data_IF_515025279565
#
_entry.id   IF_515025279565
#
_cell.length_a   1.000
_cell.length_b   1.000
_cell.length_c   1.000
_cell.angle_alpha   90.00
_cell.angle_beta   90.00
_cell.angle_gamma   90.00
#
_symmetry.space_group_name_H-M   'P 1'
#
loop_
_entity.id
_entity.type
_entity.pdbx_description
1 polymer ?
#
# COMPACT_ATOMS: atom_id res chain seq x y z
N UNK A 1 -14.07 -78.06 -35.77
CA UNK A 1 -14.46 -77.12 -33.94
C UNK A 1 -13.55 -75.70 -33.98
N UNK A 2 -12.39 -75.48 -34.68
CA UNK A 2 -11.78 -74.44 -34.74
C UNK A 2 -12.22 -72.51 -34.85
N UNK A 3 -13.59 -72.72 -35.28
CA UNK A 3 -13.56 -71.55 -36.17
C UNK A 3 -14.21 -70.40 -34.90
N UNK A 4 -14.67 -71.20 -34.24
CA UNK A 4 -15.25 -70.43 -32.96
C UNK A 4 -14.54 -69.37 -32.05
N UNK A 5 -13.33 -69.93 -32.07
CA UNK A 5 -12.32 -69.52 -31.15
C UNK A 5 -11.21 -68.59 -31.24
N UNK A 6 -11.07 -68.58 -32.61
CA UNK A 6 -10.84 -67.12 -33.68
C UNK A 6 -11.56 -66.08 -33.34
N UNK A 7 -12.88 -66.22 -33.22
CA UNK A 7 -13.89 -64.67 -32.70
C UNK A 7 -13.84 -64.25 -31.52
N UNK A 8 -13.28 -65.19 -30.80
CA UNK A 8 -13.48 -64.76 -29.26
C UNK A 8 -12.09 -64.32 -29.03
N UNK A 9 -10.96 -64.44 -29.64
CA UNK A 9 -9.52 -64.02 -29.48
C UNK A 9 -9.51 -62.77 -30.44
N UNK A 10 -9.74 -62.51 -31.46
CA UNK A 10 -9.97 -61.27 -32.03
C UNK A 10 -11.01 -60.11 -31.22
N UNK A 11 -11.95 -60.74 -30.90
CA UNK A 11 -13.07 -59.75 -30.41
C UNK A 11 -11.62 -59.07 -28.60
N UNK A 12 -11.60 -60.52 -28.08
CA UNK A 12 -10.52 -59.37 -26.81
C UNK A 12 -9.42 -59.03 -26.86
N UNK A 13 -8.39 -59.01 -28.22
CA UNK A 13 -7.07 -58.45 -28.74
C UNK A 13 -7.62 -56.82 -28.90
N UNK A 14 -8.86 -56.49 -29.49
CA UNK A 14 -9.73 -55.59 -30.07
C UNK A 14 -10.15 -54.99 -28.81
N UNK A 15 -10.53 -55.22 -27.64
CA UNK A 15 -10.77 -54.40 -26.85
C UNK A 15 -10.30 -54.35 -26.08
N UNK A 16 -8.98 -55.07 -25.86
CA UNK A 16 -7.45 -54.37 -24.74
C UNK A 16 -6.99 -53.83 -25.68
N UNK A 17 -7.18 -53.69 -27.00
CA UNK A 17 -6.71 -52.19 -27.41
C UNK A 17 -7.19 -51.09 -27.63
N UNK A 18 -8.11 -51.20 -27.37
CA UNK A 18 -9.38 -50.34 -27.60
C UNK A 18 -9.39 -49.49 -26.22
N UNK A 19 -9.13 -50.87 -24.74
CA UNK A 19 -8.76 -49.57 -23.51
C UNK A 19 -7.52 -49.53 -23.12
N UNK A 20 -6.76 -50.27 -24.10
CA UNK A 20 -5.30 -49.33 -24.03
C UNK A 20 -5.06 -47.82 -24.61
N UNK A 21 -5.72 -47.88 -25.62
CA UNK A 21 -5.75 -46.56 -26.58
C UNK A 21 -6.90 -45.25 -25.58
N UNK A 22 -8.44 -46.10 -25.08
CA UNK A 22 -8.81 -45.06 -24.21
C UNK A 22 -8.01 -44.66 -22.81
N UNK A 23 -7.16 -45.26 -22.43
CA UNK A 23 -6.17 -45.01 -21.38
C UNK A 23 -5.06 -44.24 -21.78
N UNK A 24 -4.69 -44.52 -22.26
CA UNK A 24 -3.08 -43.30 -22.95
C UNK A 24 -3.94 -42.42 -23.79
N UNK A 25 -5.55 -42.05 -24.14
CA UNK A 25 -5.77 -41.07 -24.91
C UNK A 25 -6.32 -40.09 -23.48
N UNK A 26 -6.45 -41.07 -22.60
CA UNK A 26 -6.95 -39.79 -21.18
C UNK A 26 -5.48 -39.44 -20.61
N UNK A 27 -4.46 -40.36 -20.55
CA UNK A 27 -3.33 -39.68 -19.86
C UNK A 27 -2.90 -38.83 -20.42
N UNK A 28 -2.93 -38.66 -21.69
CA UNK A 28 -2.10 -37.61 -22.53
C UNK A 28 -3.27 -36.73 -22.78
N UNK A 29 -4.43 -36.40 -22.22
CA UNK A 29 -5.44 -35.57 -22.01
C UNK A 29 -4.79 -34.58 -20.74
N UNK A 30 -4.78 -35.52 -19.53
CA UNK A 30 -4.57 -34.84 -18.34
C UNK A 30 -2.96 -34.45 -17.81
N UNK A 31 -2.00 -34.93 -18.26
CA UNK A 31 -0.64 -34.40 -18.68
C UNK A 31 -0.95 -33.40 -19.84
N UNK A 32 -1.06 -32.92 -20.67
CA UNK A 32 -1.45 -31.64 -21.37
C UNK A 32 -2.26 -30.73 -20.24
N UNK A 33 -3.17 -30.79 -19.85
CA UNK A 33 -3.90 -29.74 -18.31
C UNK A 33 -3.01 -29.84 -17.42
N UNK A 34 -2.32 -30.71 -17.23
CA UNK A 34 -1.01 -30.13 -15.79
C UNK A 34 -0.31 -29.70 -16.23
N UNK A 35 0.71 -29.62 -17.46
CA UNK A 35 1.70 -28.83 -18.14
C UNK A 35 1.60 -26.90 -18.02
N UNK A 36 0.20 -26.75 -18.38
CA UNK A 36 -0.73 -25.48 -18.97
C UNK A 36 -0.95 -24.87 -17.71
N UNK A 37 -1.19 -25.57 -16.47
CA UNK A 37 -1.60 -24.88 -15.20
C UNK A 37 0.06 -24.76 -14.57
N UNK A 38 1.11 -25.31 -14.93
CA UNK A 38 2.54 -25.35 -14.28
C UNK A 38 2.87 -24.52 -14.89
N UNK A 39 2.93 -24.26 -16.50
CA UNK A 39 3.43 -22.99 -16.86
C UNK A 39 2.86 -21.46 -16.28
N UNK A 40 1.72 -21.67 -16.08
CA UNK A 40 0.90 -20.28 -15.45
C UNK A 40 1.04 -20.59 -13.71
N UNK A 41 1.07 -21.27 -12.86
CA UNK A 41 2.00 -21.33 -11.97
C UNK A 41 3.63 -20.48 -11.61
N UNK A 42 4.53 -21.23 -12.59
CA UNK A 42 5.78 -20.58 -12.87
C UNK A 42 5.93 -18.69 -13.07
N UNK A 43 4.61 -18.53 -14.25
CA UNK A 43 4.32 -17.08 -14.20
C UNK A 43 4.20 -16.44 -13.09
N UNK A 44 3.41 -16.95 -12.51
CA UNK A 44 2.78 -15.86 -11.11
C UNK A 44 4.41 -15.97 -10.41
N UNK A 45 4.89 -17.06 -9.87
CA UNK A 45 6.09 -16.78 -9.44
C UNK A 45 7.21 -15.88 -10.23
N UNK A 46 7.10 -15.84 -11.20
CA UNK A 46 8.22 -14.96 -11.90
C UNK A 46 7.59 -13.51 -11.36
N UNK A 47 6.15 -12.80 -11.74
CA UNK A 47 6.08 -11.41 -10.97
C UNK A 47 6.06 -10.93 -10.05
N UNK A 48 5.85 -12.61 -8.75
CA UNK A 48 5.95 -12.01 -7.52
C UNK A 48 7.28 -12.00 -7.61
N UNK A 49 8.65 -12.44 -8.10
CA UNK A 49 10.00 -12.51 -7.55
C UNK A 49 10.11 -10.95 -8.08
N UNK A 50 9.66 -10.56 -9.26
CA UNK A 50 10.06 -9.09 -9.87
C UNK A 50 9.24 -8.18 -8.69
N UNK A 51 8.46 -8.11 -8.50
CA UNK A 51 7.85 -7.57 -7.22
C UNK A 51 8.53 -7.02 -6.45
N UNK A 52 9.03 -8.30 -5.62
CA UNK A 52 9.95 -8.57 -4.11
C UNK A 52 11.43 -8.10 -4.40
N UNK A 53 11.92 -8.12 -5.74
CA UNK A 53 13.18 -7.24 -6.25
C UNK A 53 13.23 -5.49 -6.17
N UNK A 54 12.00 -5.23 -6.85
CA UNK A 54 11.39 -3.42 -6.13
C UNK A 54 11.20 -3.40 -5.43
N UNK A 55 10.55 -4.22 -3.72
CA UNK A 55 10.94 -4.36 -2.51
C UNK A 55 12.45 -4.17 -2.16
N UNK A 56 12.83 -4.77 -2.46
CA UNK A 56 14.31 -4.44 -1.89
C UNK A 56 15.55 -3.88 -2.64
N UNK A 57 14.74 -3.19 -3.64
CA UNK A 57 15.91 -2.22 -4.21
C UNK A 57 14.95 -0.95 -3.30
N UNK A 58 13.82 -0.71 -3.20
CA UNK A 58 13.04 0.40 -2.41
C UNK A 58 13.33 0.46 -0.77
N UNK A 59 13.82 -0.74 -0.35
CA UNK A 59 14.28 -1.18 1.05
C UNK A 59 16.12 -0.44 1.32
N UNK A 60 16.86 -0.61 0.22
CA UNK A 60 17.63 -0.58 0.51
C UNK A 60 18.24 0.99 -0.01
N UNK A 61 17.31 1.51 -1.19
CA UNK A 61 17.16 2.83 -1.49
C UNK A 61 17.15 3.77 -0.10
N UNK A 62 15.90 3.34 0.51
CA UNK A 62 15.60 3.99 1.66
C UNK A 62 16.77 3.87 2.87
N UNK A 63 17.43 2.60 3.23
CA UNK A 63 18.45 2.96 4.02
C UNK A 63 19.66 3.89 3.68
N UNK A 64 19.83 3.93 2.52
CA UNK A 64 21.16 4.80 1.94
C UNK A 64 20.81 5.94 1.96
N UNK A 65 19.54 6.54 1.44
CA UNK A 65 19.07 7.77 1.68
C UNK A 65 18.63 8.39 3.28
N UNK A 66 18.27 7.85 4.01
CA UNK A 66 18.01 8.24 4.91
C UNK A 66 18.15 7.39 6.41
N UNK A 67 20.01 7.76 6.61
CA UNK A 67 20.78 7.71 7.48
C UNK A 67 20.69 7.28 8.99
N UNK A 68 20.10 9.09 8.81
CA UNK A 68 20.08 9.49 10.58
C UNK A 68 18.55 9.20 10.68
N UNK A 69 18.44 8.48 11.56
CA UNK A 69 16.65 8.42 12.21
C UNK A 69 15.94 9.56 12.54
N UNK A 70 16.99 10.81 13.41
CA UNK A 70 16.53 11.56 13.70
C UNK A 70 16.35 12.87 12.92
N UNK A 71 16.65 12.84 11.46
CA UNK A 71 16.85 14.04 10.35
C UNK A 71 15.71 14.03 9.70
N UNK A 72 15.06 15.38 9.21
CA UNK A 72 13.76 15.13 8.69
C UNK A 72 13.71 14.40 7.31
N UNK A 73 12.40 14.35 7.15
CA UNK A 73 11.60 13.66 6.10
C UNK A 73 11.13 14.20 4.99
N UNK A 74 11.20 14.45 4.27
CA UNK A 74 10.70 15.67 3.24
C UNK A 74 10.24 15.28 2.08
N UNK A 75 9.61 15.88 0.98
CA UNK A 75 8.98 15.40 -0.10
C UNK A 75 10.13 15.22 -1.35
N UNK A 76 11.34 16.63 -0.92
CA UNK A 76 12.24 16.76 -2.06
C UNK A 76 13.19 15.98 -2.13
N UNK A 77 13.28 15.47 -0.98
CA UNK A 77 14.84 14.20 -0.79
C UNK A 77 14.39 13.29 -2.29
N UNK A 78 15.79 12.72 -2.31
CA UNK A 78 16.09 11.80 -3.50
C UNK A 78 15.25 10.40 -3.39
N UNK A 79 14.36 10.15 -1.80
CA UNK A 79 14.36 9.20 -1.61
C UNK A 79 13.07 8.73 -2.43
N UNK A 80 11.66 10.22 -2.22
CA UNK A 80 10.82 10.43 -2.58
C UNK A 80 10.44 10.81 -4.13
N UNK A 81 11.15 10.86 -4.90
CA UNK A 81 11.44 11.29 -7.01
C UNK A 81 12.11 10.41 -7.32
N UNK A 82 12.33 9.39 -6.60
CA UNK A 82 13.44 7.81 -7.06
C UNK A 82 11.81 7.30 -8.01
N UNK A 83 12.03 6.99 -8.85
CA UNK A 83 11.17 5.84 -9.62
C UNK A 83 12.06 5.65 -10.50
N UNK A 84 12.23 4.31 -10.15
CA UNK A 84 13.28 3.77 -11.14
C UNK A 84 12.24 2.87 -11.94
N UNK A 85 12.41 2.67 -13.10
CA UNK A 85 12.13 1.58 -13.99
C UNK A 85 12.98 0.64 -14.07
N UNK A 86 13.08 -0.76 -13.76
CA UNK A 86 14.09 -1.72 -13.80
C UNK A 86 13.78 -2.61 -14.66
N UNK A 87 14.24 -2.35 -15.88
CA UNK A 87 14.16 -3.18 -16.79
C UNK A 87 15.06 -4.72 -16.73
N UNK A 88 14.50 -6.27 -16.40
CA UNK A 88 14.98 -7.02 -16.27
C UNK A 88 14.88 -7.99 -17.09
N UNK A 89 15.64 -8.17 -18.51
CA UNK A 89 15.38 -9.56 -19.34
C UNK A 89 14.02 -9.19 -20.25
N UNK A 90 12.99 -9.80 -19.60
CA UNK A 90 11.29 -9.78 -19.84
C UNK A 90 10.39 -8.87 -18.85
N UNK A 91 11.02 -8.53 -18.41
CA UNK A 91 10.10 -7.79 -17.24
C UNK A 91 10.45 -6.41 -16.69
N UNK A 92 9.48 -5.59 -16.26
CA UNK A 92 9.55 -4.08 -15.80
C UNK A 92 9.06 -3.86 -14.40
N UNK A 93 9.92 -3.45 -13.73
CA UNK A 93 9.59 -3.30 -12.31
C UNK A 93 9.38 -1.44 -11.78
N UNK A 94 8.26 -0.91 -11.52
CA UNK A 94 8.31 0.58 -11.41
C UNK A 94 8.08 0.64 -9.47
N UNK A 95 8.93 1.91 -9.18
CA UNK A 95 8.69 1.59 -7.79
C UNK A 95 8.32 3.13 -7.11
N UNK A 96 7.41 3.02 -6.25
CA UNK A 96 7.00 4.40 -5.79
C UNK A 96 6.95 4.04 -3.79
N UNK A 97 7.73 4.91 -3.62
CA UNK A 97 7.64 4.97 -2.11
C UNK A 97 6.86 6.48 -1.44
N UNK A 98 6.24 6.12 -0.35
CA UNK A 98 5.42 7.07 0.02
C UNK A 98 5.87 6.77 2.06
N UNK A 99 5.77 8.00 2.55
CA UNK A 99 5.66 8.41 3.80
C UNK A 99 4.16 8.28 4.31
N UNK A 100 4.50 7.46 4.89
CA UNK A 100 3.02 6.71 5.81
C UNK A 100 2.54 7.59 6.98
N UNK A 101 3.72 8.57 7.21
CA UNK A 101 3.56 9.34 8.76
C UNK A 101 2.83 11.17 8.04
N UNK A 102 2.57 10.95 6.48
CA UNK A 102 2.16 12.34 6.05
C UNK A 102 0.83 12.27 6.42
N UNK A 103 -0.39 10.84 6.69
CA UNK A 103 -1.41 10.88 6.68
C UNK A 103 -1.84 10.91 8.27
N UNK A 104 -3.21 10.78 8.20
CA UNK A 104 -3.54 11.59 9.55
C UNK A 104 -3.85 9.73 10.26
N UNK A 105 -2.86 10.63 11.77
CA UNK A 105 -2.78 8.62 12.45
C UNK A 105 -3.77 8.61 13.05
N UNK A 106 -5.34 7.62 12.56
CA UNK A 106 -5.98 7.60 13.56
C UNK A 106 -5.80 6.77 15.04
N UNK A 107 -5.04 6.38 15.34
CA UNK A 107 -4.99 5.35 16.20
C UNK A 107 -5.16 6.40 17.72
N UNK A 108 -4.38 7.81 17.67
CA UNK A 108 -4.79 8.67 18.80
C UNK A 108 -6.29 8.78 19.41
N UNK A 109 -6.98 8.34 18.22
CA UNK A 109 -8.69 8.50 18.71
C UNK A 109 -9.29 7.42 19.30
N UNK A 110 -8.05 5.86 19.19
CA UNK A 110 -8.50 4.93 19.59
C UNK A 110 -8.59 4.84 21.16
N UNK A 111 -7.74 5.86 21.78
CA UNK A 111 -7.00 5.69 23.08
C UNK A 111 -8.68 5.48 24.36
N UNK A 112 -8.28 4.81 25.43
CA UNK A 112 -9.28 4.76 26.09
C UNK A 112 -9.83 5.91 27.02
N UNK A 113 -10.33 7.27 27.23
CA UNK A 113 -10.45 8.42 27.42
C UNK A 113 -10.97 9.51 26.50
N UNK A 114 -11.02 10.52 26.85
CA UNK A 114 -11.44 11.57 26.28
C UNK A 114 -10.30 11.81 25.29
N UNK A 115 -10.51 11.97 23.84
CA UNK A 115 -9.33 12.10 22.76
C UNK A 115 -9.35 13.59 22.94
N UNK A 116 -7.59 13.60 22.32
CA UNK A 116 -7.33 14.98 22.36
C UNK A 116 -7.74 16.07 21.74
N UNK A 117 -8.44 17.14 21.83
CA UNK A 117 -9.30 18.22 21.38
C UNK A 117 -8.83 18.75 19.99
N UNK A 118 -7.65 18.95 19.82
CA UNK A 118 -6.68 19.27 18.43
C UNK A 118 -7.08 17.78 17.74
N UNK A 119 -6.71 16.85 18.08
CA UNK A 119 -6.83 15.40 16.91
C UNK A 119 -8.27 15.24 16.37
N UNK A 120 -9.39 15.41 17.68
CA UNK A 120 -10.72 15.40 17.41
C UNK A 120 -11.21 16.57 16.36
N UNK A 121 -10.87 17.70 16.42
CA UNK A 121 -10.97 19.20 15.36
C UNK A 121 -10.69 18.66 14.33
N UNK A 122 -9.34 18.13 13.72
CA UNK A 122 -8.49 17.83 12.75
C UNK A 122 -9.57 16.60 12.32
N UNK A 123 -9.85 15.61 12.73
CA UNK A 123 -10.96 14.52 12.66
C UNK A 123 -12.21 14.66 11.99
N UNK A 124 -12.82 15.84 12.24
CA UNK A 124 -13.91 16.66 12.30
C UNK A 124 -13.80 17.42 10.56
N UNK A 125 -12.49 17.99 10.74
CA UNK A 125 -12.32 18.69 9.20
C UNK A 125 -12.04 18.40 8.09
N UNK A 126 -11.30 16.80 8.69
CA UNK A 126 -10.94 15.88 7.36
C UNK A 126 -12.11 15.50 7.27
N UNK A 127 -13.23 15.11 7.77
CA UNK A 127 -14.77 14.06 7.18
C UNK A 127 -15.11 15.39 6.41
N UNK A 128 -15.57 16.73 6.44
CA UNK A 128 -15.77 17.95 6.36
C UNK A 128 -15.51 17.82 4.45
N UNK A 129 -13.75 17.93 4.65
CA UNK A 129 -12.97 18.41 3.47
C UNK A 129 -13.38 17.18 2.38
N UNK A 130 -13.72 16.11 2.86
CA UNK A 130 -14.13 14.48 2.20
C UNK A 130 -15.65 14.70 1.74
N UNK A 131 -16.25 15.38 2.35
CA UNK A 131 -18.01 15.49 1.93
C UNK A 131 -18.29 13.79 2.80
N UNK A 132 -17.56 13.67 3.69
CA UNK A 132 -18.60 12.52 4.20
C UNK A 132 -19.42 12.75 5.27
N UNK A 133 -19.99 11.86 5.72
CA UNK A 133 -21.30 12.04 7.03
C UNK A 133 -20.24 12.27 8.49
N UNK A 134 -20.58 12.54 9.00
CA UNK A 134 -20.10 12.99 10.46
C UNK A 134 -20.05 11.82 11.32
N UNK A 135 -18.71 10.82 12.30
CA UNK A 135 -18.66 10.15 12.89
C UNK A 135 -18.07 10.98 13.86
N UNK A 136 -18.39 10.80 15.41
CA UNK A 136 -17.50 11.59 16.33
C UNK A 136 -16.17 11.28 16.66
N UNK A 137 -15.37 11.80 17.28
CA UNK A 137 -14.17 10.79 17.31
C UNK A 137 -14.73 10.24 18.58
N UNK A 138 -15.57 10.56 19.33
CA UNK A 138 -15.87 9.55 20.86
C UNK A 138 -16.27 7.71 20.10
N UNK A 139 -16.64 8.11 19.13
CA UNK A 139 -17.32 6.50 18.30
C UNK A 139 -16.23 5.65 18.13
N UNK A 140 -15.16 6.61 17.87
CA UNK A 140 -13.88 5.49 17.51
C UNK A 140 -13.29 5.33 18.97
N UNK A 141 -13.36 5.58 20.16
CA UNK A 141 -12.56 5.23 21.59
C UNK A 141 -12.82 3.89 21.90
N UNK A 142 -11.65 3.43 22.45
CA UNK A 142 -11.84 1.86 22.63
C UNK A 142 -11.38 0.65 22.00
N UNK A 143 -12.01 1.03 20.65
CA UNK A 143 -11.92 0.39 19.38
C UNK A 143 -10.39 -0.36 19.64
N UNK A 144 -10.17 -1.60 19.08
CA UNK A 144 -9.34 -2.36 19.06
C UNK A 144 -8.84 -2.98 17.70
N UNK A 145 -8.23 -1.74 16.69
CA UNK A 145 -8.03 -1.65 15.40
C UNK A 145 -6.86 -2.54 14.92
N UNK A 146 -6.86 -3.31 13.96
CA UNK A 146 -5.39 -4.48 13.53
C UNK A 146 -5.34 -3.99 12.07
N UNK A 147 -6.76 -3.27 11.35
CA UNK A 147 -6.32 -3.51 9.91
C UNK A 147 -7.86 -2.14 9.95
N UNK A 148 -7.57 -1.26 8.98
CA UNK A 148 -8.52 0.12 8.57
C UNK A 148 -9.52 -0.63 8.25
N UNK A 149 -9.56 -1.64 8.07
CA UNK A 149 -11.44 -2.09 7.36
C UNK A 149 -12.30 -2.51 8.11
N UNK A 150 -11.72 -2.66 9.65
CA UNK A 150 -12.36 -2.68 10.82
C UNK A 150 -13.52 -1.65 10.77
N UNK A 151 -13.00 -0.18 10.81
CA UNK A 151 -13.72 0.47 11.11
C UNK A 151 -15.14 0.42 10.71
N UNK A 152 -15.41 -0.37 9.62
CA UNK A 152 -17.15 -0.68 9.10
C UNK A 152 -17.78 -1.23 10.27
N UNK A 153 -17.27 -1.28 11.51
CA UNK A 153 -17.94 -1.84 12.29
C UNK A 153 -18.16 -1.15 12.94
N UNK A 154 -17.81 0.40 12.80
CA UNK A 154 -18.47 1.86 13.80
C UNK A 154 -19.78 2.39 12.74
N UNK A 155 -20.53 2.47 14.29
CA UNK A 155 -21.87 3.36 13.15
C UNK A 155 -21.69 4.44 12.16
N UNK A 156 -21.77 4.41 10.68
CA UNK A 156 -22.05 5.52 10.20
C UNK A 156 -20.72 5.38 9.39
N UNK A 157 -19.81 4.04 9.68
CA UNK A 157 -18.61 4.07 8.29
C UNK A 157 -19.41 3.00 7.48
N UNK A 158 -19.61 2.99 6.37
CA UNK A 158 -20.05 2.16 4.99
C UNK A 158 -18.83 2.06 4.32
N UNK A 159 -18.81 0.99 3.15
CA UNK A 159 -18.10 0.35 2.36
C UNK A 159 -17.37 1.74 1.37
N UNK A 160 -18.40 2.88 0.61
CA UNK A 160 -18.31 4.10 0.39
C UNK A 160 -17.45 4.86 1.25
N UNK A 161 -17.76 5.16 2.14
CA UNK A 161 -17.09 6.25 3.36
C UNK A 161 -15.36 5.76 3.70
N UNK A 162 -15.57 4.55 3.67
CA UNK A 162 -14.22 4.60 3.92
C UNK A 162 -13.28 3.98 2.95
N UNK A 163 -13.74 3.89 1.95
CA UNK A 163 -12.82 3.74 0.87
C UNK A 163 -12.70 5.45 0.23
N UNK A 164 -12.90 6.19 0.45
CA UNK A 164 -13.36 7.24 0.20
C UNK A 164 -12.16 7.99 1.25
N UNK A 165 -11.93 7.95 2.47
CA UNK A 165 -11.11 8.03 3.79
C UNK A 165 -9.91 7.41 3.46
N UNK A 166 -9.71 6.36 3.67
CA UNK A 166 -8.54 5.19 3.87
C UNK A 166 -7.56 6.08 3.16
N UNK A 167 -7.29 6.62 1.66
CA UNK A 167 -5.81 7.17 1.56
C UNK A 167 -5.66 8.23 2.46
N UNK A 168 -6.32 8.99 3.23
CA UNK A 168 -5.53 10.30 3.91
C UNK A 168 -5.76 9.73 5.47
N UNK A 169 -5.84 8.63 5.63
CA UNK A 169 -5.46 7.72 7.99
C UNK A 169 -4.27 6.84 7.07
N UNK A 170 -4.36 6.91 8.37
CA UNK A 170 -3.32 5.46 8.55
C UNK A 170 -3.13 4.58 10.06
N UNK A 171 -3.19 3.77 10.57
CA UNK A 171 -2.98 3.40 11.61
C UNK A 171 -1.65 3.06 12.12
N UNK A 172 -0.52 3.83 12.53
CA UNK A 172 0.43 4.02 13.07
C UNK A 172 0.14 3.86 14.61
N UNK A 173 1.73 3.71 15.56
CA UNK A 173 1.83 3.97 16.98
C UNK A 173 1.45 4.86 17.19
N UNK A 174 1.02 5.14 18.48
CA UNK A 174 0.51 6.54 18.59
C UNK A 174 1.82 7.79 18.61
N UNK A 175 2.90 7.01 19.16
CA UNK A 175 3.71 8.38 19.39
C UNK A 175 4.23 8.73 17.34
N UNK A 176 3.84 8.04 17.01
CA UNK A 176 3.78 8.26 15.15
C UNK A 176 3.15 10.06 15.13
N UNK A 177 4.31 10.91 14.74
CA UNK A 177 3.50 12.24 14.58
C UNK A 177 3.25 12.37 13.02
N UNK A 178 2.46 13.51 12.99
CA UNK A 178 2.18 13.55 11.40
C UNK A 178 3.39 14.60 10.68
N UNK A 179 3.77 14.18 9.16
CA UNK A 179 4.84 14.55 9.15
C UNK A 179 4.52 15.63 7.78
N UNK A 180 4.80 16.89 8.52
CA UNK A 180 4.31 17.78 8.15
C UNK A 180 5.11 18.28 6.74
N UNK A 181 6.31 18.01 6.74
CA UNK A 181 7.27 18.03 5.03
C UNK A 181 6.48 16.96 4.11
N UNK A 182 6.09 16.05 4.25
CA UNK A 182 5.27 15.07 3.75
C UNK A 182 3.79 14.92 3.04
N UNK A 183 2.81 15.35 4.06
CA UNK A 183 2.00 15.52 4.55
C UNK A 183 1.19 16.28 3.14
N UNK A 184 0.01 15.68 2.69
CA UNK A 184 -0.50 16.38 1.32
C UNK A 184 -1.63 17.61 1.83
N UNK A 185 -1.40 18.68 1.01
CA UNK A 185 -2.68 19.90 0.58
C UNK A 185 -3.60 19.25 1.89
N UNK A 186 -4.31 18.51 1.59
CA UNK A 186 -5.78 18.17 2.21
C UNK A 186 -5.60 17.36 3.91
N UNK A 187 -4.32 16.80 3.78
CA UNK A 187 -4.01 16.53 5.15
C UNK A 187 -3.66 18.16 5.85
N UNK A 188 -2.74 19.12 5.94
CA UNK A 188 -2.96 20.10 6.26
C UNK A 188 -4.16 21.28 6.30
N UNK A 189 -4.44 20.93 5.10
CA UNK A 189 -6.34 21.46 5.08
C UNK A 189 -7.26 21.37 7.16
N UNK A 190 -6.32 20.11 7.63
CA UNK A 190 -6.98 19.58 8.57
C UNK A 190 -6.79 20.69 10.07
N UNK A 191 -5.31 21.25 9.90
CA UNK A 191 -5.23 22.05 10.56
C UNK A 191 -5.73 23.23 11.17
N UNK A 192 -5.34 23.84 12.40
CA UNK A 192 -6.47 25.04 12.69
C UNK A 192 -6.36 26.10 12.00
N UNK A 193 -7.22 26.76 11.52
CA UNK A 193 -7.31 27.60 11.00
C UNK A 193 -7.07 27.74 9.18
N UNK A 194 -6.22 26.93 9.01
CA UNK A 194 -5.89 26.46 8.06
C UNK A 194 -6.97 25.93 6.86
N UNK A 195 -7.54 27.30 5.42
CA UNK A 195 -8.33 26.33 4.65
C UNK A 195 -7.50 25.81 3.10
N UNK A 196 -8.42 25.26 2.83
CA UNK A 196 -8.20 24.34 1.21
C UNK A 196 -6.83 25.50 0.53
N UNK A 197 -7.31 26.90 0.81
CA UNK A 197 -6.34 27.72 -0.16
C UNK A 197 -4.86 28.10 0.29
N UNK A 198 -4.76 28.09 2.06
CA UNK A 198 -3.58 28.12 2.70
C UNK A 198 -2.86 26.64 2.28
N UNK A 199 -3.40 25.87 2.94
CA UNK A 199 -3.11 24.46 2.80
C UNK A 199 -2.23 24.23 1.02
N UNK A 200 -3.02 24.52 0.23
CA UNK A 200 -2.41 24.72 -1.25
C UNK A 200 -1.21 25.27 -1.39
N UNK A 201 -1.16 26.63 -0.74
CA UNK A 201 0.23 27.91 -0.82
C UNK A 201 1.28 26.95 0.11
N UNK A 202 1.03 26.40 1.33
CA UNK A 202 2.01 25.49 2.19
C UNK A 202 2.10 24.40 1.51
N UNK A 203 1.74 23.57 0.61
CA UNK A 203 2.37 22.48 -0.34
C UNK A 203 3.19 23.10 -1.15
N UNK A 204 2.53 24.40 -2.07
CA UNK A 204 3.35 24.88 -3.10
C UNK A 204 4.75 25.41 -3.04
N UNK A 205 4.84 25.90 -1.95
CA UNK A 205 5.63 27.10 -1.41
C UNK A 205 6.61 25.76 0.14
N UNK A 206 6.58 24.52 0.02
CA UNK A 206 7.21 23.67 1.00
C UNK A 206 8.90 23.41 0.26
N UNK A 207 9.78 24.09 1.34
CA UNK A 207 10.84 23.73 0.99
C UNK A 207 11.27 22.65 0.48
N UNK A 208 12.28 22.36 -0.61
CA UNK A 208 12.21 20.47 -0.96
C UNK A 208 12.95 20.06 0.31
N UNK A 209 13.81 20.57 0.96
CA UNK A 209 14.37 20.00 2.40
C UNK A 209 13.32 20.01 3.53
N UNK A 210 12.16 20.18 3.26
CA UNK A 210 10.99 20.59 4.46
C UNK A 210 11.19 21.60 5.50
N UNK A 211 10.55 21.58 5.99
CA UNK A 211 10.92 22.60 7.50
C UNK A 211 11.73 22.03 8.71
N UNK A 212 12.78 22.85 8.99
CA UNK A 212 13.96 22.07 9.85
C UNK A 212 13.52 21.63 11.39
N UNK A 213 11.60 22.18 11.56
CA UNK A 213 10.49 21.65 12.92
C UNK A 213 9.75 22.06 12.93
N UNK A 214 8.97 21.48 13.90
CA UNK A 214 7.28 22.00 13.98
C UNK A 214 7.23 23.32 14.34
N UNK A 215 8.33 24.08 14.89
CA UNK A 215 8.28 25.56 15.48
C UNK A 215 8.48 26.28 13.96
N UNK A 216 9.82 25.87 13.18
CA UNK A 216 9.77 26.68 11.89
C UNK A 216 8.43 26.40 10.69
N UNK A 217 7.65 25.46 10.94
CA UNK A 217 6.84 24.99 10.10
C UNK A 217 5.64 26.23 10.56
N UNK A 218 5.02 26.05 11.99
CA UNK A 218 4.11 26.93 12.44
C UNK A 218 4.15 28.52 12.46
N UNK A 219 5.08 29.16 12.66
CA UNK A 219 6.28 30.51 12.06
C UNK A 219 6.02 30.93 10.67
N UNK A 220 5.80 30.12 9.53
CA UNK A 220 5.21 30.70 8.34
C UNK A 220 4.43 31.32 8.63
N UNK A 221 4.39 32.48 7.28
CA UNK A 221 3.99 33.43 7.46
C UNK A 221 2.43 33.29 7.50
N UNK A 222 2.07 32.37 6.13
CA UNK A 222 0.27 32.37 6.25
C UNK A 222 -0.24 31.32 7.06
N UNK A 223 0.31 31.23 8.46
CA UNK A 223 -0.01 30.50 9.35
C UNK A 223 -0.35 31.60 10.90
N UNK A 224 0.13 32.58 10.64
CA UNK A 224 0.57 33.74 12.21
C UNK A 224 -0.41 33.59 12.06
N UNK A 225 -1.67 33.38 13.64
CA UNK A 225 -2.85 34.22 13.87
C UNK A 225 -4.02 32.88 13.44
N UNK A 226 -3.41 32.27 13.26
CA UNK A 226 -4.12 31.04 12.76
C UNK A 226 -4.59 29.88 14.24
N UNK A 227 -3.61 29.71 14.91
CA UNK A 227 -3.73 29.25 16.25
C UNK A 227 -3.13 27.68 16.14
N UNK A 228 -2.31 27.34 15.08
CA UNK A 228 -2.41 26.03 14.75
C UNK A 228 -1.32 25.37 15.81
N UNK A 229 -1.79 24.17 16.38
CA UNK A 229 -1.12 23.65 17.41
C UNK A 229 -0.09 22.67 16.89
N UNK A 230 1.06 22.50 17.58
CA UNK A 230 2.38 21.40 17.15
C UNK A 230 1.77 20.22 17.90
N UNK A 231 0.91 20.04 18.67
CA UNK A 231 0.65 18.76 19.44
C UNK A 231 -0.34 17.80 17.98
N UNK A 232 0.99 16.66 18.09
CA UNK A 232 0.70 15.50 17.25
C UNK A 232 1.47 16.09 15.55
N UNK A 233 1.80 16.87 15.38
CA UNK A 233 2.73 17.63 14.27
C UNK A 233 4.68 16.81 14.68
N UNK A 234 4.74 16.53 13.40
CA UNK A 234 6.49 16.06 13.44
C UNK A 234 7.13 16.70 12.07
N UNK A 235 8.19 16.47 11.77
CA UNK A 235 9.43 16.57 10.96
C UNK A 235 10.36 15.43 10.34
N UNK A 236 9.79 14.47 11.14
CA UNK A 236 10.43 12.90 11.08
C UNK A 236 9.58 11.94 10.67
N UNK A 237 10.31 10.49 9.42
CA UNK A 237 9.26 9.71 9.84
C UNK A 237 10.31 8.37 9.76
N UNK A 238 9.79 7.25 10.06
CA UNK A 238 10.16 5.87 10.25
C UNK A 238 9.25 5.20 9.19
N UNK A 239 8.19 5.21 8.74
CA UNK A 239 7.38 4.45 8.22
C UNK A 239 6.81 4.64 6.99
N UNK A 240 7.02 3.54 5.99
CA UNK A 240 6.96 3.70 4.58
C UNK A 240 6.34 3.02 3.65
N UNK A 241 5.57 3.43 2.94
CA UNK A 241 4.88 2.33 1.87
C UNK A 241 5.46 2.16 0.44
N UNK A 242 6.25 0.89 0.19
CA UNK A 242 6.82 0.91 -1.12
C UNK A 242 5.52 0.50 -1.77
N UNK A 243 4.97 1.09 -2.96
CA UNK A 243 4.50 -0.05 -4.30
C UNK A 243 5.26 -0.54 -5.67
N UNK A 244 5.46 -1.73 -5.73
CA UNK A 244 6.16 -2.26 -6.26
C UNK A 244 4.73 -2.52 -7.58
N UNK A 245 5.12 -2.02 -8.93
CA UNK A 245 4.75 -2.76 -10.04
C UNK A 245 5.00 -2.72 -10.28
N UNK A 246 5.22 -4.73 -10.92
CA UNK A 246 5.78 -5.47 -11.61
C UNK A 246 4.98 -5.88 -12.91
N UNK A 247 5.56 -5.80 -14.28
CA UNK A 247 5.01 -6.57 -15.49
C UNK A 247 6.27 -6.96 -16.29
N UNK A 248 5.12 -8.20 -16.91
CA UNK A 248 5.63 -9.44 -17.19
C UNK A 248 5.19 -10.08 -18.40
N UNK A 249 5.34 -9.28 -19.70
CA UNK A 249 4.90 -9.45 -20.99
C UNK A 249 3.07 -8.55 -20.58
N UNK A 250 2.11 -9.27 -20.88
CA UNK A 250 0.81 -8.73 -20.55
C UNK A 250 0.56 -8.62 -19.07
N UNK A 251 1.12 -9.74 -18.16
CA UNK A 251 0.45 -9.77 -17.03
C UNK A 251 1.30 -8.60 -15.83
N UNK A 252 0.65 -8.66 -14.69
CA UNK A 252 0.60 -6.98 -14.08
C UNK A 252 0.84 -7.31 -12.79
N UNK A 253 1.51 -7.37 -11.91
CA UNK A 253 1.18 -7.25 -10.18
C UNK A 253 1.56 -6.23 -9.46
N UNK A 254 0.73 -5.67 -9.02
CA UNK A 254 0.90 -4.48 -8.11
C UNK A 254 1.05 -5.07 -6.66
N UNK A 255 2.10 -4.69 -5.96
CA UNK A 255 2.46 -5.22 -4.27
C UNK A 255 2.34 -3.67 -3.71
N UNK A 256 1.86 -3.74 -2.17
CA UNK A 256 1.85 -2.52 -1.36
C UNK A 256 2.48 -3.27 -0.44
N UNK A 257 3.67 -2.44 0.24
CA UNK A 257 4.65 -3.08 1.40
C UNK A 257 4.50 -2.15 2.34
N UNK A 258 4.53 -1.97 3.43
CA UNK A 258 4.31 -1.09 4.78
C UNK A 258 5.82 -1.95 5.35
N UNK A 259 6.55 -0.80 5.93
CA UNK A 259 7.62 -0.86 6.50
C UNK A 259 7.91 -0.11 7.49
N UNK A 260 8.91 -0.30 8.46
CA UNK A 260 9.30 0.24 9.59
C UNK A 260 10.55 0.36 10.00
N UNK A 261 11.25 1.42 10.41
CA UNK A 261 12.59 1.42 10.82
C UNK A 261 12.53 1.51 12.45
N UNK A 262 13.45 0.23 12.71
CA UNK A 262 13.39 0.25 14.26
C UNK A 262 14.42 0.78 14.55
N UNK A 263 13.99 2.26 15.36
CA UNK A 263 15.04 3.30 16.12
C UNK A 263 16.08 2.74 16.87
N UNK A 264 16.48 1.25 17.52
CA UNK A 264 17.37 0.59 18.67
C UNK A 264 18.09 -0.17 17.78
N UNK A 265 17.74 -0.91 16.61
CA UNK A 265 18.28 -2.16 16.00
C UNK A 265 18.94 -1.47 14.72
N UNK A 266 18.25 -0.15 14.32
CA UNK A 266 18.74 0.38 13.00
C UNK A 266 17.98 -0.21 11.72
N UNK A 267 17.47 -1.83 12.02
CA UNK A 267 16.47 -2.59 10.90
C UNK A 267 15.32 -2.06 10.40
N UNK A 268 14.84 -2.12 9.20
CA UNK A 268 13.85 -2.26 8.52
C UNK A 268 13.39 -3.45 8.69
N UNK A 269 11.98 -3.01 9.28
CA UNK A 269 10.96 -4.43 9.36
C UNK A 269 9.68 -4.26 8.34
N UNK A 270 9.45 -5.14 8.15
CA UNK A 270 7.94 -5.76 7.26
C UNK A 270 7.21 -5.77 8.28
N UNK A 271 6.15 -4.50 7.85
CA UNK A 271 4.62 -4.65 8.80
C UNK A 271 3.92 -5.08 8.52
N UNK A 272 3.19 -5.13 6.73
CA UNK A 272 2.11 -5.31 6.27
C UNK A 272 2.87 -5.86 4.60
N UNK A 273 2.33 -6.88 3.96
CA UNK A 273 2.26 -6.74 2.29
C UNK A 273 1.02 -7.31 1.76
N UNK A 274 0.14 -6.86 0.91
CA UNK A 274 -0.77 -6.65 -0.15
C UNK A 274 -0.69 -6.47 -1.66
N UNK A 275 -1.40 -7.67 -2.13
CA UNK A 275 -0.99 -7.89 -3.02
C UNK A 275 -2.51 -7.51 -3.76
N UNK A 276 -2.45 -6.30 -4.75
CA UNK A 276 -3.60 -5.76 -5.42
C UNK A 276 -3.59 -6.07 -6.62
N UNK A 277 -4.92 -6.00 -6.84
CA UNK A 277 -5.14 -5.47 -8.38
C UNK A 277 -4.26 -4.46 -8.85
N UNK A 278 -3.95 -4.70 -10.31
CA UNK A 278 -3.41 -3.86 -11.35
C UNK A 278 -4.06 -2.17 -11.04
N UNK A 279 -3.77 -1.05 -11.18
CA UNK A 279 -4.62 -0.28 -11.48
C UNK A 279 -4.97 -0.59 -13.04
N UNK A 280 -6.54 -0.20 -13.17
CA UNK A 280 -6.76 0.08 -14.58
C UNK A 280 -6.57 1.16 -15.17
N UNK A 281 -5.53 1.95 -14.80
CA UNK A 281 -5.22 3.55 -15.12
C UNK A 281 -4.15 3.66 -15.74
N UNK A 282 -3.46 2.72 -16.60
CA UNK A 282 -2.11 2.89 -16.71
C UNK A 282 -2.88 2.52 -18.48
N UNK A 283 -2.51 4.33 -19.35
CA UNK A 283 -2.85 4.02 -21.12
C UNK A 283 -1.68 2.68 -21.65
N UNK A 284 -2.54 2.15 -22.86
CA UNK A 284 -1.66 1.62 -23.44
C UNK A 284 -1.21 2.82 -24.48
N UNK A 285 0.02 3.78 -24.24
CA UNK A 285 0.22 4.65 -25.03
C UNK A 285 1.68 4.94 -24.47
N UNK A 286 3.11 4.46 -25.22
CA UNK A 286 3.25 4.18 -27.07
C UNK A 286 4.25 2.56 -26.88
#
# INVERSE_FOLDING_TARGET
MRRNQQGIALITVLLVMSLALLVTAGMLRSHRLALHSSAQQIHQLQLRKLAFAGETWALEHLKTQLRDPAASVAAGQVWANAQPQLNIDNGRIEVEIEDLAARFNITALLAKGPADKVLAQRWNRLQALLKLSEVEASALQGLNLSDISQLRQVPGIDGPWLKTLQPWIVLLPKEAALNINTASATVLATLEGVTPHVANQLFAERPLQGHASVQDFTFTPALIGLGVQATGLGTTSRWFRITTHARLGQSRLRLESDVARDLKTDKWHLLQRRLLAPKHSESLDE
#
